data_IF_514999274920
#
_entry.id   IF_514999274920
#
_cell.length_a   1.000
_cell.length_b   1.000
_cell.length_c   1.000
_cell.angle_alpha   90.00
_cell.angle_beta   90.00
_cell.angle_gamma   90.00
#
_symmetry.space_group_name_H-M   'P 1'
#
loop_
_entity.id
_entity.type
_entity.pdbx_description
1 polymer ?
#
# COMPACT_ATOMS: atom_id res chain seq x y z
N UNK A 1 -18.72 -1.13 -6.54
CA UNK A 1 -17.67 -1.37 -7.24
C UNK A 1 -16.42 -2.19 -7.64
N UNK A 2 -16.29 -2.51 -8.59
CA UNK A 2 -14.85 -3.50 -8.73
C UNK A 2 -13.63 -3.07 -9.57
N UNK A 3 -12.70 -2.79 -8.95
CA UNK A 3 -11.72 -2.19 -9.79
C UNK A 3 -11.07 -3.31 -10.93
N UNK A 4 -10.56 -2.73 -11.90
CA UNK A 4 -9.82 -4.06 -12.40
C UNK A 4 -8.67 -3.36 -13.18
N UNK A 5 -7.61 -4.06 -12.95
CA UNK A 5 -6.12 -3.83 -13.22
C UNK A 5 -5.54 -4.94 -14.03
N UNK A 6 -5.03 -4.52 -15.19
CA UNK A 6 -5.02 -5.45 -16.28
C UNK A 6 -5.49 -7.01 -16.29
N UNK A 7 -6.47 -6.72 -16.15
CA UNK A 7 -7.43 -8.65 -15.96
C UNK A 7 -7.57 -8.98 -14.49
N UNK A 8 -6.90 -8.29 -13.43
CA UNK A 8 -6.84 -8.71 -12.02
C UNK A 8 -7.92 -7.64 -11.22
N UNK A 9 -9.26 -8.42 -10.67
CA UNK A 9 -9.88 -7.79 -10.12
C UNK A 9 -9.83 -7.19 -8.73
N UNK A 10 -10.16 -6.04 -7.73
CA UNK A 10 -9.87 -5.74 -7.21
C UNK A 10 -10.97 -5.34 -6.56
N UNK A 11 -11.49 -5.62 -5.16
CA UNK A 11 -12.38 -5.70 -4.30
C UNK A 11 -12.48 -4.04 -3.57
N UNK A 12 -13.36 -3.51 -3.55
CA UNK A 12 -13.55 -2.23 -2.88
C UNK A 12 -12.95 -2.06 -1.33
N UNK A 13 -12.80 -3.51 -1.19
CA UNK A 13 -12.29 -3.58 0.51
C UNK A 13 -11.27 -3.13 0.40
N UNK A 14 -10.28 -4.08 -0.56
CA UNK A 14 -8.87 -3.61 -0.36
C UNK A 14 -8.65 -1.84 -0.57
N UNK A 15 -9.49 -1.48 -1.16
CA UNK A 15 -9.35 0.05 -1.16
C UNK A 15 -9.48 0.84 -0.16
N UNK A 16 -10.89 0.29 0.93
CA UNK A 16 -11.32 0.98 1.81
C UNK A 16 -9.89 0.37 3.20
N UNK A 17 -9.47 -0.60 3.25
CA UNK A 17 -8.47 -1.09 4.17
C UNK A 17 -7.12 -0.48 3.76
N UNK A 18 -6.56 0.17 2.54
CA UNK A 18 -5.53 1.52 2.11
C UNK A 18 -6.37 2.44 2.94
N UNK A 19 -6.86 3.41 2.39
CA UNK A 19 -7.67 4.24 3.20
C UNK A 19 -7.55 3.99 4.80
N UNK A 20 -7.42 3.60 5.41
CA UNK A 20 -8.22 3.38 6.99
C UNK A 20 -6.31 3.02 7.64
N UNK A 21 -5.46 2.48 6.35
CA UNK A 21 -3.96 2.31 7.06
C UNK A 21 -3.51 4.02 6.57
N UNK A 22 -3.85 4.65 5.99
CA UNK A 22 -2.95 6.02 5.82
C UNK A 22 -3.85 7.17 6.56
N UNK A 23 -5.17 6.77 6.71
CA UNK A 23 -6.02 7.84 7.40
C UNK A 23 -5.30 8.27 8.57
N UNK A 24 -4.67 8.28 10.09
CA UNK A 24 -4.24 8.85 10.87
C UNK A 24 -3.41 9.92 10.39
N UNK A 25 -1.75 9.11 9.55
CA UNK A 25 -1.03 10.46 8.97
C UNK A 25 -1.74 11.46 7.59
N UNK A 26 -2.73 11.36 6.81
CA UNK A 26 -3.33 11.82 6.17
C UNK A 26 -4.34 12.81 7.36
N UNK A 27 -5.20 12.55 8.02
CA UNK A 27 -5.97 13.59 9.32
C UNK A 27 -4.95 14.34 9.80
N UNK A 28 -3.62 14.00 10.12
CA UNK A 28 -2.88 14.95 10.90
C UNK A 28 -2.04 15.87 9.58
N UNK A 29 -1.90 15.46 8.52
CA UNK A 29 -1.43 16.67 7.51
C UNK A 29 -2.50 17.75 6.87
N UNK A 30 -3.82 16.92 6.62
CA UNK A 30 -4.46 17.63 5.74
C UNK A 30 -5.46 18.21 7.09
N UNK A 31 -5.31 18.40 8.30
CA UNK A 31 -5.99 18.94 8.74
C UNK A 31 -7.05 20.04 8.92
N UNK A 32 -6.72 21.03 8.16
CA UNK A 32 -7.11 22.34 7.85
C UNK A 32 -8.47 21.91 6.37
N UNK A 33 -8.26 21.09 5.77
CA UNK A 33 -8.79 20.40 4.72
C UNK A 33 -10.50 20.28 5.11
N UNK A 34 -11.52 20.89 4.24
CA UNK A 34 -13.03 19.98 4.55
C UNK A 34 -13.22 18.97 4.77
N UNK A 35 -13.97 18.57 6.04
CA UNK A 35 -13.62 16.52 6.19
C UNK A 35 -14.38 16.24 4.94
N UNK A 36 -15.14 16.57 4.18
CA UNK A 36 -15.76 15.72 2.90
C UNK A 36 -14.96 15.46 2.03
N UNK A 37 -14.29 16.70 1.65
CA UNK A 37 -12.94 16.83 0.40
C UNK A 37 -11.92 15.60 0.59
N UNK A 38 -11.29 16.17 2.28
CA UNK A 38 -10.13 15.59 3.29
C UNK A 38 -10.70 13.92 2.80
N UNK A 39 -12.14 13.34 3.35
CA UNK A 39 -12.11 11.65 2.90
C UNK A 39 -12.43 11.58 1.38
N UNK A 40 -13.07 12.63 0.42
CA UNK A 40 -13.08 12.52 -1.32
C UNK A 40 -11.32 11.61 -1.74
N UNK A 41 -10.43 12.99 -1.09
CA UNK A 41 -8.95 13.04 -1.44
C UNK A 41 -8.45 11.84 -0.62
N UNK A 42 -8.39 11.22 -0.14
CA UNK A 42 -7.89 10.03 0.97
C UNK A 42 -8.23 8.41 0.11
N UNK A 43 -10.23 8.52 0.15
CA UNK A 43 -10.08 7.69 -0.79
C UNK A 43 -9.66 7.26 -2.54
N UNK A 44 -9.31 8.37 -3.01
CA UNK A 44 -8.97 8.72 -4.39
C UNK A 44 -7.23 8.17 -4.41
N UNK A 45 -6.58 8.68 -3.47
CA UNK A 45 -5.28 8.26 -2.82
C UNK A 45 -5.15 6.78 -2.66
N UNK A 46 -6.07 6.43 -2.02
CA UNK A 46 -6.15 5.23 -1.33
C UNK A 46 -6.20 3.87 -2.99
N UNK A 47 -7.13 4.30 -3.77
CA UNK A 47 -7.06 3.88 -5.07
C UNK A 47 -5.90 3.85 -5.57
N UNK A 48 -5.16 4.94 -6.39
CA UNK A 48 -3.83 5.18 -6.68
C UNK A 48 -3.17 3.97 -5.88
N UNK A 49 -3.08 4.31 -4.58
CA UNK A 49 -2.23 3.49 -4.25
C UNK A 49 -2.18 1.74 -4.30
N UNK A 50 -3.17 1.70 -4.15
CA UNK A 50 -3.91 -0.12 -4.47
C UNK A 50 -3.27 -0.34 -6.17
N UNK A 51 -3.47 0.42 -6.80
CA UNK A 51 -3.30 0.51 -8.34
C UNK A 51 -1.97 -0.11 -8.40
N UNK A 52 -1.20 1.12 -8.03
CA UNK A 52 0.21 0.90 -8.12
C UNK A 52 1.20 -0.12 -7.56
N UNK A 53 0.42 -1.04 -5.70
CA UNK A 53 0.95 -1.74 -5.55
C UNK A 53 0.48 -2.84 -6.86
N UNK A 54 -0.22 -3.06 -7.17
CA UNK A 54 -0.99 -4.78 -7.94
C UNK A 54 -0.19 -4.53 -9.29
N UNK A 55 0.43 -2.92 -9.56
CA UNK A 55 1.33 -3.10 -11.14
C UNK A 55 2.48 -3.26 -10.40
N UNK A 56 3.04 -3.30 -9.65
CA UNK A 56 4.05 -3.46 -9.19
C UNK A 56 4.33 -5.38 -8.88
N UNK A 57 3.47 -5.59 -8.07
CA UNK A 57 3.25 -7.38 -7.92
C UNK A 57 3.11 -7.85 -9.52
N UNK A 58 2.51 -7.29 -10.52
CA UNK A 58 2.16 -8.36 -11.14
C UNK A 58 3.44 -8.10 -12.06
N UNK A 59 4.25 -7.15 -11.78
CA UNK A 59 5.26 -7.21 -12.49
C UNK A 59 6.73 -7.81 -12.02
N UNK A 60 7.06 -7.62 -10.44
CA UNK A 60 7.67 -8.71 -9.93
C UNK A 60 7.40 -10.36 -10.36
N UNK A 61 6.29 -10.82 -10.16
CA UNK A 61 5.77 -12.01 -10.42
C UNK A 61 6.09 -12.18 -12.07
N UNK A 62 6.32 -11.85 -12.80
CA UNK A 62 6.81 -11.68 -14.10
C UNK A 62 8.45 -12.03 -14.07
N UNK A 63 9.18 -11.28 -13.60
CA UNK A 63 10.30 -11.48 -13.05
C UNK A 63 10.63 -12.53 -12.28
N UNK A 64 10.59 -13.48 -12.33
CA UNK A 64 10.58 -14.65 -11.35
C UNK A 64 12.42 -14.83 -10.77
N UNK A 65 13.12 -13.95 -10.69
CA UNK A 65 14.30 -13.79 -10.49
C UNK A 65 14.03 -14.19 -8.14
N UNK A 66 14.08 -15.29 -8.01
CA UNK A 66 14.03 -15.92 -6.55
C UNK A 66 15.20 -14.92 -5.95
N UNK A 67 14.73 -13.95 -4.74
CA UNK A 67 15.57 -13.21 -3.78
C UNK A 67 16.09 -14.50 -3.02
N UNK A 68 17.20 -14.98 -2.76
CA UNK A 68 18.13 -15.41 -1.94
C UNK A 68 17.39 -15.56 -0.80
N UNK A 69 17.48 -16.60 0.06
CA UNK A 69 16.69 -16.59 1.39
C UNK A 69 17.87 -15.48 2.38
N UNK A 70 19.48 -16.15 2.52
CA UNK A 70 20.15 -15.02 3.03
C UNK A 70 20.26 -13.76 2.90
N UNK A 71 19.72 -13.24 1.90
CA UNK A 71 19.56 -11.79 1.49
C UNK A 71 18.09 -11.28 2.61
N UNK A 72 17.34 -12.23 2.51
CA UNK A 72 15.74 -11.61 2.98
C UNK A 72 15.82 -12.07 4.89
N UNK A 73 16.71 -12.90 5.00
CA UNK A 73 17.40 -13.00 6.63
C UNK A 73 18.12 -11.81 7.00
N UNK A 74 19.01 -11.07 6.03
CA UNK A 74 20.00 -10.09 6.18
C UNK A 74 19.34 -8.83 6.84
N UNK A 75 18.34 -9.11 5.58
CA UNK A 75 17.55 -7.78 5.84
C UNK A 75 16.23 -7.32 7.39
N UNK A 76 15.96 -8.80 7.16
CA UNK A 76 15.27 -9.01 8.72
C UNK A 76 15.77 -8.41 9.95
N UNK A 77 17.39 -9.35 9.98
CA UNK A 77 18.12 -8.82 11.09
C UNK A 77 18.79 -7.16 11.14
N UNK A 78 18.40 -6.62 9.98
CA UNK A 78 18.66 -5.14 10.02
C UNK A 78 17.19 -4.71 10.95
N UNK A 79 16.74 -5.09 10.51
CA UNK A 79 15.41 -4.52 10.65
C UNK A 79 15.04 -4.55 12.21
N UNK A 80 15.23 -5.68 13.16
CA UNK A 80 15.34 -6.17 14.22
C UNK A 80 16.23 -5.15 15.39
N UNK A 81 17.43 -5.17 14.85
CA UNK A 81 18.45 -4.38 15.75
C UNK A 81 18.11 -3.06 16.91
N UNK A 82 17.19 -2.07 16.14
CA UNK A 82 16.54 -1.00 17.11
C UNK A 82 15.47 -1.73 17.86
N UNK A 83 15.27 -3.21 18.13
CA UNK A 83 14.62 -3.47 19.27
C UNK A 83 14.90 -4.51 20.01
N UNK A 84 16.60 -4.84 20.09
CA UNK A 84 17.16 -5.51 20.73
C UNK A 84 17.96 -5.36 21.76
N UNK A 85 17.43 -3.75 22.70
CA UNK A 85 16.97 -3.05 23.51
C UNK A 85 17.02 -3.77 24.82
#
# INVERSE_FOLDING_TARGET
>A
MTLVVNGEKIEDSVIQQEAERLRPSYEQTFKNMDPKEREAQLLDWSRENVIERVLINQEAKKNSDRIPQDQIDAALAELKKPYEG
#
